data_IF_647372493592
#
_entry.id   IF_647372493592
#
_cell.length_a   1.000
_cell.length_b   1.000
_cell.length_c   1.000
_cell.angle_alpha   90.00
_cell.angle_beta   90.00
_cell.angle_gamma   90.00
#
_symmetry.space_group_name_H-M   'P 1'
#
loop_
_entity.id
_entity.type
_entity.pdbx_description
1 polymer ?
#
# COMPACT_ATOMS: atom_id res chain seq x y z
N UNK A 1 -20.59 -4.65 -9.24
CA UNK A 1 -19.22 -4.89 -9.04
C UNK A 1 -19.36 -6.63 -9.07
N UNK A 2 -18.39 -7.54 -9.56
CA UNK A 2 -18.62 -8.98 -9.20
C UNK A 2 -17.98 -9.55 -8.16
N UNK A 3 -18.32 -10.51 -7.03
CA UNK A 3 -18.18 -10.74 -6.09
C UNK A 3 -16.16 -10.72 -5.40
N UNK A 4 -15.96 -11.56 -6.89
CA UNK A 4 -14.54 -11.92 -6.60
C UNK A 4 -13.79 -10.48 -6.62
N UNK A 5 -13.82 -9.57 -7.52
CA UNK A 5 -13.59 -7.81 -7.11
C UNK A 5 -13.26 -7.64 -6.00
N UNK A 6 -14.71 -7.63 -5.67
CA UNK A 6 -15.33 -6.86 -4.21
C UNK A 6 -14.55 -7.33 -3.18
N UNK A 7 -14.42 -8.92 -3.04
CA UNK A 7 -13.62 -9.16 -1.89
C UNK A 7 -12.08 -9.25 -2.45
N UNK A 8 -12.06 -9.03 -3.37
CA UNK A 8 -10.33 -8.63 -3.50
C UNK A 8 -10.07 -6.96 -2.92
N UNK A 9 -10.84 -6.26 -3.58
CA UNK A 9 -10.96 -4.61 -3.20
C UNK A 9 -10.48 -4.81 -1.53
N UNK A 10 -11.51 -5.64 -0.55
CA UNK A 10 -11.60 -5.31 0.32
C UNK A 10 -10.13 -5.43 1.01
N UNK A 11 -9.79 -6.80 0.68
CA UNK A 11 -8.35 -7.31 1.38
C UNK A 11 -6.82 -5.80 0.85
N UNK A 12 -7.21 -5.48 -0.55
CA UNK A 12 -6.37 -4.77 -1.26
C UNK A 12 -6.47 -3.10 -0.22
N UNK A 13 -7.80 -3.18 0.50
CA UNK A 13 -8.23 -1.35 1.36
C UNK A 13 -7.15 -2.19 2.60
N UNK A 14 -7.40 -2.96 2.99
CA UNK A 14 -6.83 -3.55 4.75
C UNK A 14 -5.20 -3.25 4.31
N UNK A 15 -4.85 -3.74 3.45
CA UNK A 15 -3.42 -3.67 3.35
C UNK A 15 -2.70 -2.45 3.14
N UNK A 16 -3.56 -1.90 2.36
CA UNK A 16 -3.32 0.04 1.79
C UNK A 16 -2.94 0.34 3.19
N UNK A 17 -3.83 -0.14 3.85
CA UNK A 17 -3.99 0.71 5.33
C UNK A 17 -2.82 0.43 6.03
N UNK A 18 -2.91 -0.91 6.59
CA UNK A 18 -1.33 -1.27 7.22
C UNK A 18 0.04 -0.88 6.75
N UNK A 19 -0.16 -1.00 5.17
CA UNK A 19 1.45 -0.46 4.87
C UNK A 19 1.17 0.62 4.96
N UNK A 20 0.57 2.12 4.90
CA UNK A 20 0.77 3.09 5.40
C UNK A 20 1.16 3.88 6.75
N UNK A 21 0.11 2.81 7.40
CA UNK A 21 1.24 3.33 8.90
C UNK A 21 1.91 2.40 9.23
N UNK A 22 2.72 1.07 8.15
CA UNK A 22 4.26 0.92 9.05
C UNK A 22 4.81 2.11 8.27
N UNK A 23 4.86 2.57 7.33
CA UNK A 23 5.63 3.43 6.51
C UNK A 23 5.86 4.59 7.57
N UNK A 24 4.58 5.52 8.33
CA UNK A 24 4.93 6.34 8.84
C UNK A 24 5.53 5.89 10.18
N UNK A 25 5.47 4.88 10.30
CA UNK A 25 6.43 4.48 12.03
C UNK A 25 8.02 4.57 11.48
N UNK A 26 7.98 3.58 10.03
CA UNK A 26 9.19 3.40 9.45
C UNK A 26 9.96 5.14 9.33
N UNK A 27 9.22 6.27 8.78
CA UNK A 27 9.26 7.22 8.86
C UNK A 27 9.99 8.09 10.50
N UNK A 28 9.22 7.90 11.28
CA UNK A 28 9.65 8.13 12.52
C UNK A 28 10.82 7.41 12.93
N UNK A 29 11.15 6.29 12.80
CA UNK A 29 12.20 5.37 12.99
C UNK A 29 13.26 6.12 12.27
N UNK A 30 13.38 6.39 11.12
CA UNK A 30 14.40 7.19 10.48
C UNK A 30 14.72 8.49 11.27
N UNK A 31 13.93 8.96 11.88
CA UNK A 31 13.77 10.30 12.49
C UNK A 31 14.75 10.17 13.98
N UNK A 32 14.23 8.91 14.62
CA UNK A 32 15.12 8.78 15.64
C UNK A 32 16.36 8.18 15.55
N UNK A 33 16.71 7.46 14.32
CA UNK A 33 17.96 7.32 14.14
C UNK A 33 18.98 8.13 13.96
N UNK A 34 18.02 9.58 12.88
CA UNK A 34 19.88 10.29 12.16
C UNK A 34 19.44 11.51 13.98
N UNK A 35 18.40 11.94 14.35
CA UNK A 35 18.16 13.01 15.47
C UNK A 35 18.47 12.53 16.95
N UNK A 36 18.57 11.49 16.82
CA UNK A 36 18.09 10.63 18.58
C UNK A 36 19.61 9.99 18.57
N UNK A 37 20.37 8.81 17.40
CA UNK A 37 21.27 7.95 17.81
C UNK A 37 20.19 7.00 17.46
N UNK A 38 19.08 6.31 17.36
CA UNK A 38 18.46 5.15 17.78
C UNK A 38 18.34 4.19 16.81
N UNK A 39 19.63 3.60 15.97
CA UNK A 39 19.87 2.85 14.98
C UNK A 39 18.50 1.05 15.50
N UNK A 40 18.21 1.14 16.34
CA UNK A 40 17.43 -0.28 16.52
C UNK A 40 16.15 0.37 16.17
N UNK A 41 15.49 1.51 15.84
CA UNK A 41 14.07 1.44 15.53
C UNK A 41 14.24 1.46 13.83
N UNK A 42 14.95 1.19 13.47
CA UNK A 42 14.95 1.35 12.09
C UNK A 42 15.34 -0.50 11.78
N UNK A 43 16.38 -0.87 12.53
CA UNK A 43 16.47 -1.79 12.11
C UNK A 43 15.56 -3.30 12.48
N UNK A 44 14.10 -2.73 13.40
CA UNK A 44 13.03 -3.65 13.73
C UNK A 44 12.25 -3.25 12.26
N UNK A 45 12.08 -2.05 12.12
CA UNK A 45 10.75 -1.59 11.58
C UNK A 45 10.95 -1.52 9.85
N UNK A 46 12.35 -1.82 9.47
CA UNK A 46 12.85 -2.11 7.88
C UNK A 46 11.95 -3.01 7.76
N UNK A 47 12.84 -4.13 8.33
CA UNK A 47 12.15 -5.62 7.92
C UNK A 47 10.71 -5.70 8.07
N UNK A 48 9.99 -5.28 8.88
CA UNK A 48 8.69 -5.85 8.84
C UNK A 48 7.71 -4.75 8.29
N UNK A 49 8.44 -3.41 7.63
CA UNK A 49 7.32 -2.39 6.75
C UNK A 49 8.00 -3.40 5.33
N UNK A 50 9.00 -4.07 4.97
CA UNK A 50 9.23 -4.82 3.51
C UNK A 50 8.08 -5.73 3.61
N UNK A 51 7.92 -7.02 4.47
CA UNK A 51 7.19 -7.95 4.54
C UNK A 51 6.12 -7.38 4.59
N UNK A 52 5.71 -6.21 5.23
CA UNK A 52 4.00 -5.91 4.79
C UNK A 52 3.85 -5.39 3.59
N UNK A 53 4.95 -4.63 2.87
CA UNK A 53 5.07 -4.50 1.26
C UNK A 53 4.60 -5.40 0.52
N UNK A 54 5.60 -5.89 0.44
CA UNK A 54 5.16 -7.66 -0.59
C UNK A 54 3.92 -8.24 -0.72
N UNK A 55 3.11 -8.04 0.81
CA UNK A 55 2.00 -8.22 1.23
C UNK A 55 1.05 -7.63 0.22
N UNK A 56 1.59 -6.60 0.41
CA UNK A 56 0.02 -4.92 -0.37
C UNK A 56 0.70 -5.47 -2.10
N UNK A 57 1.87 -6.00 -2.04
CA UNK A 57 1.98 -5.83 -3.76
C UNK A 57 1.25 -6.92 -4.56
N UNK A 58 1.27 -8.01 -3.83
CA UNK A 58 0.52 -9.18 -4.03
C UNK A 58 -0.86 -8.70 -4.17
N UNK A 59 -1.50 -8.28 -3.00
CA UNK A 59 -2.77 -8.11 -2.89
C UNK A 59 -3.04 -6.96 -3.73
N UNK A 60 -2.59 -5.77 -4.54
CA UNK A 60 -3.03 -5.20 -5.38
C UNK A 60 -2.60 -5.71 -6.61
N UNK A 61 -1.79 -6.34 -7.03
CA UNK A 61 -1.53 -7.53 -8.41
C UNK A 61 -2.75 -8.53 -7.93
N UNK A 62 -3.48 -8.54 -7.19
CA UNK A 62 -4.76 -9.83 -6.88
C UNK A 62 -5.80 -8.74 -7.47
N UNK A 63 -6.08 -7.50 -6.98
CA UNK A 63 -7.02 -6.82 -7.29
C UNK A 63 -7.10 -6.31 -9.29
N UNK A 64 -5.72 -5.64 -9.34
CA UNK A 64 -5.11 -5.46 -10.83
C UNK A 64 -5.69 -6.16 -11.77
N UNK A 65 -5.33 -7.85 -11.46
CA UNK A 65 -5.91 -8.62 -12.51
C UNK A 65 -7.43 -9.15 -12.44
N UNK A 66 -7.78 -9.02 -11.31
CA UNK A 66 -9.05 -8.96 -11.23
C UNK A 66 -10.34 -7.81 -11.94
N UNK A 67 -9.65 -6.62 -11.89
CA UNK A 67 -10.57 -5.74 -12.32
C UNK A 67 -10.07 -4.91 -13.58
N UNK A 68 -8.79 -5.81 -14.03
CA UNK A 68 -8.03 -5.53 -15.21
C UNK A 68 -8.01 -4.11 -15.07
N UNK A 69 -6.77 -3.86 -14.60
CA UNK A 69 -6.06 -2.62 -14.39
C UNK A 69 -5.31 -2.09 -15.77
N UNK A 70 -5.02 -1.09 -16.01
CA UNK A 70 -3.67 -0.65 -16.97
C UNK A 70 -2.33 -0.98 -16.46
N UNK A 71 -1.43 -1.08 -16.72
CA UNK A 71 -0.08 -1.81 -16.37
C UNK A 71 0.63 0.25 -15.53
N UNK A 72 0.10 1.10 -16.12
CA UNK A 72 0.32 2.22 -15.74
C UNK A 72 -0.48 3.00 -14.47
N UNK A 73 -1.92 2.25 -13.64
CA UNK A 73 -2.62 2.39 -12.73
C UNK A 73 -1.97 1.45 -11.75
N UNK A 74 -1.46 0.01 -12.65
CA UNK A 74 -1.04 -1.00 -11.79
C UNK A 74 0.59 -0.31 -11.13
N UNK A 75 1.33 0.29 -11.66
CA UNK A 75 2.80 0.72 -11.44
C UNK A 75 2.38 2.31 -10.20
N UNK A 76 1.50 2.83 -10.80
CA UNK A 76 1.15 3.89 -9.88
C UNK A 76 0.62 3.91 -8.88
N UNK A 77 -0.20 2.71 -8.22
CA UNK A 77 -0.61 2.37 -7.03
C UNK A 77 0.07 1.90 -6.03
N UNK A 78 1.43 0.67 -6.81
CA UNK A 78 2.57 0.27 -6.34
C UNK A 78 3.49 1.09 -5.64
N UNK A 79 3.80 1.98 -6.42
CA UNK A 79 5.01 3.47 -6.24
C UNK A 79 4.01 4.38 -4.54
N UNK A 80 2.58 4.15 -5.05
CA UNK A 80 2.08 5.23 -3.81
C UNK A 80 2.42 4.16 -2.37
N UNK A 81 2.45 2.57 -2.63
CA UNK A 81 2.80 2.65 -1.19
C UNK A 81 4.37 2.46 -0.45
N UNK A 82 5.12 3.28 -1.49
CA UNK A 82 6.29 3.76 -0.57
C UNK A 82 6.75 5.31 -0.17
N UNK A 83 5.88 6.01 -0.69
CA UNK A 83 5.69 7.08 -0.61
C UNK A 83 4.98 7.45 0.73
N UNK A 84 5.25 7.81 1.89
CA UNK A 84 4.71 8.77 2.93
C UNK A 84 3.21 8.97 2.86
N UNK A 85 2.49 8.63 3.35
CA UNK A 85 0.99 8.67 3.20
C UNK A 85 0.53 9.07 1.71
N UNK A 86 0.58 8.06 0.81
CA UNK A 86 0.62 9.04 -0.65
C UNK A 86 -0.45 7.39 -0.75
N UNK A 87 -0.38 6.01 0.05
CA UNK A 87 -1.02 5.50 0.32
C UNK A 87 -2.30 5.02 0.59
N UNK A 88 -2.91 5.92 1.48
CA UNK A 88 -4.29 6.18 2.11
C UNK A 88 -4.59 7.02 0.84
N UNK A 89 -4.24 8.08 0.11
CA UNK A 89 -4.76 9.05 -1.03
C UNK A 89 -4.93 8.00 -2.39
N UNK A 90 -4.30 6.90 -2.28
CA UNK A 90 -4.23 5.76 -3.53
C UNK A 90 -5.22 5.01 -3.33
N UNK A 91 -5.33 4.22 -2.25
CA UNK A 91 -6.41 3.80 -1.77
C UNK A 91 -8.13 4.17 -1.99
N UNK A 92 -8.36 5.02 -1.46
CA UNK A 92 -9.48 6.39 -1.91
C UNK A 92 -10.00 6.39 -3.61
N UNK A 93 -8.58 6.58 -4.08
CA UNK A 93 -9.05 6.75 -5.76
C UNK A 93 -9.38 5.26 -6.50
N UNK A 94 -8.53 4.80 -5.62
CA UNK A 94 -8.97 2.85 -5.96
C UNK A 94 -10.01 2.67 -5.71
N UNK A 95 -10.52 2.79 -4.69
CA UNK A 95 -12.10 2.55 -4.27
C UNK A 95 -13.26 2.90 -5.19
N UNK A 96 -13.25 4.20 -5.29
CA UNK A 96 -13.63 4.91 -5.80
C UNK A 96 -14.05 4.07 -7.57
N UNK A 97 -12.79 4.31 -8.58
CA UNK A 97 -12.67 4.03 -9.72
C UNK A 97 -13.16 2.93 -9.84
N UNK A 98 -13.01 1.41 -8.85
CA UNK A 98 -13.36 0.01 -8.75
C UNK A 98 -14.23 0.16 -8.41
N UNK A 99 -15.53 0.74 -7.92
CA UNK A 99 -16.58 0.88 -7.16
C UNK A 99 -17.68 1.40 -8.50
N UNK A 100 -17.17 2.43 -9.05
CA UNK A 100 -17.75 3.25 -10.76
C UNK A 100 -17.20 2.51 -11.77
N UNK A 101 -16.60 1.47 -11.69
CA UNK A 101 -15.89 0.36 -12.99
C UNK A 101 -15.62 1.10 -13.84
N UNK A 102 -14.93 2.01 -13.54
CA UNK A 102 -13.47 2.57 -14.27
C UNK A 102 -12.48 2.10 -14.17
N UNK A 103 -11.31 2.24 -15.34
CA UNK A 103 -10.24 2.21 -15.31
C UNK A 103 -9.09 2.80 -14.42
N UNK A 104 -8.44 1.76 -13.23
CA UNK A 104 -7.62 2.04 -12.36
C UNK A 104 -6.43 2.66 -14.03
#
# INVERSE_FOLDING_TARGET
MPPKVERALGRYRISAFIVGYALIVLCVAIILKYVFGVDQAVAIWGPIHGVLYIGYVLLAFDLAYKDRWSLAGTLGVLLAGVIPGISFVAERIVHRKVTARQKV
#
